data_IF_194298338823
#
_entry.id   IF_194298338823
#
_cell.length_a   1.000
_cell.length_b   1.000
_cell.length_c   1.000
_cell.angle_alpha   90.00
_cell.angle_beta   90.00
_cell.angle_gamma   90.00
#
_symmetry.space_group_name_H-M   'P 1'
#
loop_
_entity.id
_entity.type
_entity.pdbx_description
1 polymer ?
#
# COMPACT_ATOMS: atom_id res chain seq x y z
N UNK A 1 -6.91 -5.75 -80.72
CA UNK A 1 -5.81 -5.68 -79.99
C UNK A 1 -5.38 -4.17 -79.72
N UNK A 2 -5.71 -3.53 -79.84
CA UNK A 2 -5.52 -2.24 -79.44
C UNK A 2 -5.93 -1.53 -77.73
N UNK A 3 -7.49 -2.60 -77.87
CA UNK A 3 -8.05 -2.18 -76.20
C UNK A 3 -7.16 -3.33 -74.97
N UNK A 4 -6.85 -4.15 -75.18
CA UNK A 4 -5.70 -4.55 -74.59
C UNK A 4 -4.54 -4.35 -74.01
N UNK A 5 -4.41 -3.11 -75.66
CA UNK A 5 -2.86 -2.18 -74.56
C UNK A 5 -2.84 -1.08 -73.63
N UNK A 6 -4.49 -0.59 -73.97
CA UNK A 6 -4.71 0.77 -73.15
C UNK A 6 -4.95 0.19 -71.68
N UNK A 7 -5.26 -0.91 -71.53
CA UNK A 7 -5.26 -1.57 -70.31
C UNK A 7 -4.44 -2.05 -69.84
N UNK A 8 -3.63 -2.78 -69.86
CA UNK A 8 -1.90 -2.82 -69.56
C UNK A 8 -1.39 -1.67 -69.17
N UNK A 9 -1.73 -0.27 -69.86
CA UNK A 9 -1.01 0.95 -69.60
C UNK A 9 -1.89 1.19 -68.36
N UNK A 10 -3.16 1.31 -68.11
CA UNK A 10 -3.59 2.02 -67.31
C UNK A 10 -3.01 1.01 -65.58
N UNK A 11 -3.10 -0.16 -65.92
CA UNK A 11 -2.65 -1.03 -64.33
C UNK A 11 -1.30 -0.43 -64.28
N UNK A 12 -0.30 -0.62 -65.32
CA UNK A 12 0.98 -0.15 -64.75
C UNK A 12 0.89 1.40 -64.37
N UNK A 13 0.42 2.03 -64.94
CA UNK A 13 0.30 3.42 -64.22
C UNK A 13 -0.26 3.72 -62.87
N UNK A 14 -1.18 3.10 -62.46
CA UNK A 14 -1.78 2.94 -61.30
C UNK A 14 -0.59 2.30 -60.21
N UNK A 15 0.08 1.03 -60.68
CA UNK A 15 0.90 0.70 -59.68
C UNK A 15 2.16 1.78 -59.73
N UNK A 16 2.73 2.62 -60.72
CA UNK A 16 3.66 3.55 -60.08
C UNK A 16 2.88 4.88 -59.41
N UNK A 17 1.81 4.99 -59.83
CA UNK A 17 0.96 6.13 -58.31
C UNK A 17 1.08 5.59 -57.20
N UNK A 18 0.87 4.44 -57.43
CA UNK A 18 0.93 3.69 -55.52
C UNK A 18 2.17 3.22 -55.18
N UNK A 19 3.24 3.08 -55.75
CA UNK A 19 4.29 3.00 -55.46
C UNK A 19 5.26 4.53 -54.98
N UNK A 20 4.73 5.63 -55.48
CA UNK A 20 5.34 6.66 -55.69
C UNK A 20 5.17 7.41 -54.22
N UNK A 21 3.94 6.75 -53.36
CA UNK A 21 3.36 7.24 -51.85
C UNK A 21 3.65 7.08 -50.70
N UNK A 22 4.94 5.93 -50.74
CA UNK A 22 5.47 5.17 -49.87
C UNK A 22 6.87 5.91 -49.63
N UNK A 23 7.22 6.53 -49.81
CA UNK A 23 8.27 7.48 -49.07
C UNK A 23 7.92 8.28 -47.66
N UNK A 24 7.18 7.93 -47.18
CA UNK A 24 7.14 8.57 -45.78
C UNK A 24 8.51 8.87 -44.91
N UNK A 25 9.15 9.83 -45.11
CA UNK A 25 10.14 10.42 -44.36
C UNK A 25 10.21 9.48 -43.15
N UNK A 26 11.07 8.59 -42.38
CA UNK A 26 11.51 8.18 -41.67
C UNK A 26 12.43 9.99 -40.31
N UNK A 27 11.37 10.91 -40.47
CA UNK A 27 11.62 11.68 -39.52
C UNK A 27 11.66 11.19 -38.27
N UNK A 28 12.76 10.76 -37.45
CA UNK A 28 13.06 10.12 -36.51
C UNK A 28 12.05 11.30 -35.50
N UNK A 29 11.21 11.23 -35.13
CA UNK A 29 10.61 12.39 -34.13
C UNK A 29 11.37 12.48 -33.12
N UNK A 30 12.33 12.83 -32.67
CA UNK A 30 13.06 13.25 -31.73
C UNK A 30 12.14 13.66 -30.60
N UNK A 31 11.15 12.93 -29.59
CA UNK A 31 10.36 13.22 -28.49
C UNK A 31 11.50 13.93 -27.43
N UNK A 32 11.75 15.30 -27.08
CA UNK A 32 12.46 15.56 -26.42
C UNK A 32 12.09 14.44 -24.95
N UNK A 33 13.30 13.83 -24.59
CA UNK A 33 12.94 13.33 -23.30
C UNK A 33 12.45 14.33 -21.94
N UNK A 34 11.36 13.81 -21.91
CA UNK A 34 11.27 14.33 -20.17
C UNK A 34 12.37 14.95 -19.51
N UNK A 35 12.17 15.96 -19.41
CA UNK A 35 13.70 16.70 -18.72
C UNK A 35 14.08 15.60 -17.73
N UNK A 36 15.13 14.75 -17.36
CA UNK A 36 15.90 14.17 -16.57
C UNK A 36 15.45 14.91 -15.03
N UNK A 37 14.46 14.71 -14.06
CA UNK A 37 14.55 15.27 -12.81
C UNK A 37 15.91 15.11 -12.48
N UNK A 38 16.39 16.08 -11.69
CA UNK A 38 17.83 16.08 -10.89
C UNK A 38 18.22 14.59 -10.70
N UNK A 39 19.14 14.05 -10.90
CA UNK A 39 19.80 12.76 -10.30
C UNK A 39 19.05 12.26 -9.29
N UNK A 40 19.27 13.04 -8.02
CA UNK A 40 18.71 12.63 -6.93
C UNK A 40 17.16 11.97 -6.92
N UNK A 41 15.98 12.42 -7.43
CA UNK A 41 14.91 12.38 -7.59
C UNK A 41 14.34 11.17 -8.76
N UNK A 42 15.16 10.52 -9.42
CA UNK A 42 14.94 9.65 -9.95
C UNK A 42 15.55 8.33 -9.24
N UNK A 43 16.62 8.51 -8.63
CA UNK A 43 17.06 7.42 -7.53
C UNK A 43 16.16 6.86 -6.64
N UNK A 44 15.52 8.23 -6.20
CA UNK A 44 14.42 8.21 -5.08
C UNK A 44 13.31 7.80 -4.84
N UNK A 45 12.68 7.91 -6.09
CA UNK A 45 11.62 7.14 -6.91
C UNK A 45 11.23 5.72 -6.92
N UNK A 46 12.83 5.17 -7.49
CA UNK A 46 13.27 3.53 -7.95
C UNK A 46 13.47 3.08 -6.06
N UNK A 47 13.90 3.89 -5.53
CA UNK A 47 13.98 2.98 -4.20
C UNK A 47 13.31 2.94 -3.72
N UNK A 48 12.04 3.69 -4.20
CA UNK A 48 10.86 4.04 -2.80
C UNK A 48 10.11 2.67 -3.45
N UNK A 49 10.06 2.61 -4.80
CA UNK A 49 8.82 1.27 -5.32
C UNK A 49 10.18 0.16 -5.08
N UNK A 50 11.41 0.13 -4.83
CA UNK A 50 11.87 -0.86 -4.78
C UNK A 50 11.36 -1.29 -3.62
N UNK A 51 11.78 0.04 -2.23
CA UNK A 51 11.21 -0.93 -1.05
C UNK A 51 9.59 -1.21 -0.59
N UNK A 52 8.48 -0.75 -1.27
CA UNK A 52 7.06 -1.11 -1.50
C UNK A 52 6.61 -2.83 -2.01
N UNK A 53 7.81 -3.07 -3.46
CA UNK A 53 7.99 -3.86 -3.81
C UNK A 53 8.70 -5.18 -3.04
N UNK A 54 9.12 -4.97 -1.59
CA UNK A 54 10.11 -5.73 -0.87
C UNK A 54 11.65 -6.01 -1.63
N UNK A 55 12.18 -5.61 -2.41
CA UNK A 55 12.93 -5.49 -2.90
C UNK A 55 14.38 -5.65 -2.30
N UNK A 56 14.70 -4.04 -1.56
CA UNK A 56 15.22 -3.55 -0.11
C UNK A 56 14.52 -3.96 0.82
N UNK A 57 15.43 -4.43 1.66
CA UNK A 57 14.87 -5.26 2.69
C UNK A 57 15.66 -5.02 3.95
N UNK A 58 15.17 -5.00 5.12
CA UNK A 58 16.28 -5.14 6.76
C UNK A 58 16.66 -3.18 6.33
N UNK A 59 16.40 -2.22 5.40
CA UNK A 59 16.51 -0.92 5.45
C UNK A 59 16.25 -0.44 7.27
N UNK A 60 17.22 0.10 7.86
CA UNK A 60 17.36 0.75 8.77
C UNK A 60 16.71 2.65 9.02
N UNK A 61 16.96 2.66 7.86
CA UNK A 61 16.50 4.28 7.90
C UNK A 61 16.62 4.80 6.27
N UNK A 62 15.85 5.43 5.72
CA UNK A 62 15.66 6.16 4.33
C UNK A 62 16.97 6.40 3.58
N UNK A 63 17.60 6.53 2.56
CA UNK A 63 18.98 6.86 2.03
C UNK A 63 18.95 8.43 2.31
N UNK A 64 19.38 9.14 2.91
CA UNK A 64 19.79 10.71 3.39
C UNK A 64 19.04 11.66 2.08
N UNK A 65 19.97 11.32 1.13
CA UNK A 65 19.32 12.17 -0.39
C UNK A 65 18.17 11.69 -0.57
N UNK A 66 17.26 11.04 -0.27
CA UNK A 66 15.81 10.53 -0.26
C UNK A 66 14.37 11.29 0.62
N UNK A 67 15.50 12.27 1.83
CA UNK A 67 14.63 12.47 2.85
C UNK A 67 13.77 13.79 1.95
N UNK A 68 13.69 14.50 1.06
CA UNK A 68 12.99 15.55 0.88
C UNK A 68 11.97 15.17 -0.26
N UNK A 69 12.35 13.73 -1.24
CA UNK A 69 11.74 13.02 -1.58
C UNK A 69 10.44 12.17 -1.28
N UNK A 70 10.88 11.68 -0.32
CA UNK A 70 9.85 11.21 1.32
C UNK A 70 8.87 11.86 1.69
N UNK A 71 9.43 13.29 2.02
CA UNK A 71 8.70 14.45 2.47
C UNK A 71 7.36 14.59 1.19
N UNK A 72 7.90 14.92 0.50
CA UNK A 72 7.21 15.16 -0.78
C UNK A 72 6.17 14.47 -1.33
N UNK A 73 6.63 12.99 -0.89
CA UNK A 73 5.47 12.12 -1.52
C UNK A 73 4.79 11.72 -0.15
N UNK A 74 5.11 11.90 1.03
CA UNK A 74 3.83 12.12 2.25
C UNK A 74 3.11 12.57 2.31
N UNK A 75 3.28 14.05 2.34
CA UNK A 75 2.71 15.50 2.11
C UNK A 75 2.07 15.84 0.76
N UNK A 76 2.69 15.57 -0.03
CA UNK A 76 2.38 16.37 -1.65
C UNK A 76 1.12 15.94 -2.48
N UNK A 77 0.62 14.75 -1.87
CA UNK A 77 -0.78 14.05 -2.14
C UNK A 77 -0.32 12.63 -3.03
N UNK A 78 0.95 12.39 -3.54
CA UNK A 78 0.48 11.05 -3.94
C UNK A 78 0.65 9.62 -3.21
N UNK A 79 0.92 10.01 -1.90
CA UNK A 79 0.47 9.40 -0.95
C UNK A 79 -1.19 9.01 -0.70
N UNK A 80 -1.50 9.96 -0.79
CA UNK A 80 -3.13 9.84 -0.57
C UNK A 80 -3.86 9.17 -2.06
N UNK A 81 -3.51 9.51 -2.94
CA UNK A 81 -3.81 9.13 -4.45
C UNK A 81 -3.48 7.84 -4.20
N UNK A 82 -2.07 7.16 -3.76
CA UNK A 82 -2.04 5.87 -3.80
C UNK A 82 -2.92 4.58 -3.02
N UNK A 83 -2.83 5.73 -1.77
CA UNK A 83 -4.08 4.74 -0.64
C UNK A 83 -5.77 4.82 -1.55
N UNK A 84 -6.00 5.53 -1.90
CA UNK A 84 -7.21 5.89 -1.86
C UNK A 84 -7.58 4.86 -3.46
N UNK A 85 -6.62 4.65 -3.88
CA UNK A 85 -6.21 3.40 -5.61
C UNK A 85 -6.43 2.01 -5.19
N UNK A 86 -6.13 1.77 -4.20
CA UNK A 86 -5.57 0.74 -3.58
C UNK A 86 -6.85 0.55 -2.38
N UNK A 87 -7.68 1.06 -2.11
CA UNK A 87 -9.24 0.99 -1.07
C UNK A 87 -10.00 1.16 -1.99
N UNK A 88 -9.76 1.37 -3.40
CA UNK A 88 -11.02 1.59 -4.26
C UNK A 88 -10.51 -0.29 -4.79
N UNK A 89 -9.78 -0.52 -4.98
CA UNK A 89 -9.35 -1.79 -4.91
C UNK A 89 -9.90 -2.72 -4.62
N UNK A 90 -9.40 -2.71 -2.80
CA UNK A 90 -10.18 -3.61 -2.02
C UNK A 90 -11.57 -3.34 -1.77
N UNK A 91 -12.82 -2.32 -2.03
CA UNK A 91 -13.61 -2.34 -2.19
C UNK A 91 -14.59 -3.03 -3.00
N UNK A 92 -13.86 -2.54 -4.38
CA UNK A 92 -14.35 -3.66 -5.33
C UNK A 92 -14.34 -5.23 -5.59
N UNK A 93 -13.40 -5.73 -4.15
CA UNK A 93 -13.08 -6.92 -4.16
C UNK A 93 -13.97 -7.19 -2.93
N UNK A 94 -14.72 -6.53 -2.27
CA UNK A 94 -15.26 -6.28 -1.58
C UNK A 94 -16.73 -7.18 -1.93
N UNK A 95 -17.36 -6.37 -3.11
CA UNK A 95 -18.44 -6.15 -3.42
C UNK A 95 -18.90 -7.61 -4.07
N UNK A 96 -17.18 -8.37 -4.56
CA UNK A 96 -17.35 -9.94 -5.36
C UNK A 96 -18.08 -10.35 -4.33
N UNK A 97 -17.62 -10.15 -2.87
CA UNK A 97 -18.16 -11.46 -1.78
C UNK A 97 -19.25 -11.47 -1.03
N UNK A 98 -19.82 -12.80 -0.98
CA UNK A 98 -21.17 -13.27 -0.81
C UNK A 98 -20.47 -13.45 0.81
N UNK A 99 -20.47 -12.33 1.61
CA UNK A 99 -20.92 -12.92 3.22
C UNK A 99 -22.21 -13.79 3.45
N UNK A 100 -21.74 -14.83 4.36
CA UNK A 100 -22.26 -15.95 4.73
C UNK A 100 -23.45 -15.83 5.83
N UNK A 101 -23.20 -14.66 6.15
CA UNK A 101 -24.17 -14.23 7.91
C UNK A 101 -24.49 -14.73 8.46
N UNK A 102 -23.31 -16.24 9.16
CA UNK A 102 -22.94 -16.38 10.20
C UNK A 102 -22.00 -15.93 11.21
N UNK A 103 -21.46 -15.00 11.09
CA UNK A 103 -20.71 -14.39 11.69
C UNK A 103 -19.44 -14.28 12.02
N UNK A 104 -18.71 -15.51 10.69
CA UNK A 104 -17.38 -16.11 10.65
C UNK A 104 -16.62 -15.40 9.23
N UNK A 105 -17.47 -14.51 8.97
CA UNK A 105 -16.67 -13.82 7.43
C UNK A 105 -15.83 -12.21 7.94
N UNK A 106 -14.61 -12.57 8.26
CA UNK A 106 -13.27 -11.86 8.49
C UNK A 106 -12.69 -10.94 7.96
N UNK A 107 -11.78 -9.84 8.59
CA UNK A 107 -11.09 -9.15 7.60
C UNK A 107 -10.05 -8.62 8.75
N UNK A 108 -8.58 -8.44 8.14
CA UNK A 108 -7.75 -7.80 9.21
C UNK A 108 -7.22 -6.39 8.85
N UNK A 109 -7.22 -5.84 9.67
CA UNK A 109 -6.00 -4.63 9.28
C UNK A 109 -5.21 -4.27 10.50
N UNK A 110 -3.87 -4.16 10.05
CA UNK A 110 -2.92 -3.51 10.81
C UNK A 110 -3.16 -2.25 11.40
N UNK A 111 -2.77 -1.19 12.61
CA UNK A 111 -3.16 -0.19 12.81
C UNK A 111 -1.96 0.71 12.44
N UNK A 112 -0.78 0.57 12.81
CA UNK A 112 0.23 2.08 12.73
C UNK A 112 0.44 1.92 11.41
N UNK A 113 -0.08 3.36 10.56
CA UNK A 113 0.35 3.85 9.08
C UNK A 113 -0.16 2.74 8.78
N UNK A 114 -1.75 2.16 8.91
CA UNK A 114 -2.66 1.47 8.60
C UNK A 114 -3.77 1.90 8.82
N UNK A 115 -4.21 2.04 9.93
CA UNK A 115 -5.65 2.87 10.36
C UNK A 115 -5.09 4.24 11.07
N UNK A 116 -4.30 4.23 11.53
CA UNK A 116 -3.68 5.30 12.28
C UNK A 116 -2.19 6.11 11.88
N UNK A 117 -1.62 7.75 10.72
CA UNK A 117 -0.88 7.73 10.67
C UNK A 117 0.04 8.17 12.07
N UNK A 118 1.45 7.60 12.10
CA UNK A 118 2.25 8.82 12.75
C UNK A 118 3.22 9.16 12.07
N UNK A 119 3.04 9.71 10.77
CA UNK A 119 3.70 11.12 9.80
C UNK A 119 4.23 12.01 10.83
N UNK A 120 3.31 12.68 11.76
CA UNK A 120 3.65 13.89 13.20
C UNK A 120 4.79 13.56 13.70
N UNK A 121 5.06 11.77 14.04
CA UNK A 121 6.19 11.22 14.72
C UNK A 121 7.39 11.60 13.57
N UNK A 122 7.21 10.49 12.74
CA UNK A 122 8.25 10.70 11.76
C UNK A 122 8.56 11.99 11.04
N UNK A 123 8.00 12.68 11.00
CA UNK A 123 8.43 14.25 10.53
C UNK A 123 9.52 15.05 11.88
N UNK A 124 9.53 14.37 12.91
CA UNK A 124 10.34 14.49 14.02
C UNK A 124 11.39 14.09 13.77
N UNK A 125 11.31 12.77 12.50
CA UNK A 125 12.65 11.72 12.68
C UNK A 125 13.42 11.70 10.96
N UNK A 126 12.88 13.14 10.51
CA UNK A 126 13.21 13.40 8.99
C UNK A 126 12.73 12.36 8.33
N UNK A 127 11.03 12.13 8.14
CA UNK A 127 11.00 11.05 7.89
C UNK A 127 11.24 9.81 7.71
N UNK A 128 12.50 9.27 8.60
CA UNK A 128 12.79 8.04 8.59
C UNK A 128 14.34 8.11 8.04
N UNK A 129 15.06 9.45 7.92
CA UNK A 129 16.27 9.41 7.37
C UNK A 129 16.94 9.23 9.65
N UNK A 130 16.52 9.62 10.40
CA UNK A 130 17.10 9.44 11.66
C UNK A 130 16.57 7.93 12.23
N UNK A 131 17.58 7.36 13.10
CA UNK A 131 17.25 5.86 13.32
C UNK A 131 16.10 5.68 13.93
N UNK A 132 15.47 5.05 14.55
CA UNK A 132 14.12 4.44 15.27
C UNK A 132 14.66 4.04 16.62
N UNK A 133 13.50 5.59 17.08
CA UNK A 133 13.74 5.78 18.81
C UNK A 133 12.37 5.04 19.30
N UNK A 134 13.06 3.82 20.32
CA UNK A 134 11.41 3.19 20.42
C UNK A 134 11.16 3.55 22.17
N UNK A 135 12.09 4.05 22.72
CA UNK A 135 11.56 4.96 24.02
C UNK A 135 10.84 6.04 23.35
N UNK A 136 11.18 7.12 22.69
CA UNK A 136 10.37 8.28 22.11
C UNK A 136 9.35 8.05 21.41
N UNK A 137 9.54 6.95 20.31
CA UNK A 137 8.03 6.49 19.71
C UNK A 137 6.93 5.68 20.61
N UNK A 138 7.10 4.79 22.28
CA UNK A 138 6.21 4.87 23.37
C UNK A 138 5.83 5.87 23.82
N UNK A 139 6.69 7.02 24.39
CA UNK A 139 6.13 8.59 24.77
C UNK A 139 5.59 8.82 23.96
N UNK A 140 5.29 9.17 23.12
CA UNK A 140 4.74 10.02 21.84
C UNK A 140 3.48 9.29 21.70
N UNK A 141 3.61 8.03 21.34
CA UNK A 141 2.17 6.92 21.10
C UNK A 141 1.28 6.91 22.39
N UNK A 142 1.77 7.14 23.24
CA UNK A 142 1.41 7.16 25.04
C UNK A 142 0.03 8.59 24.87
N UNK A 143 0.87 9.51 23.97
CA UNK A 143 -0.02 10.44 24.26
C UNK A 143 -1.21 10.41 23.03
N UNK A 144 -1.36 9.43 22.45
CA UNK A 144 -3.14 9.37 22.04
C UNK A 144 -3.31 9.90 20.50
N UNK A 145 -2.65 10.71 20.35
CA UNK A 145 -3.18 11.94 19.43
C UNK A 145 -2.53 11.33 17.59
N UNK A 146 -2.60 10.41 17.05
CA UNK A 146 -2.24 9.74 16.10
C UNK A 146 -3.79 10.09 15.73
N UNK A 147 -3.95 10.42 13.63
CA UNK A 147 -4.81 11.28 13.27
C UNK A 147 -5.19 9.84 12.49
N UNK A 148 -6.35 9.63 11.88
CA UNK A 148 -6.81 8.81 10.90
C UNK A 148 -6.39 8.78 9.49
N UNK A 149 -6.13 7.67 9.03
CA UNK A 149 -6.08 7.78 7.40
C UNK A 149 -7.10 8.21 6.87
N UNK A 150 -7.48 8.54 6.08
CA UNK A 150 -9.01 8.36 5.50
C UNK A 150 -9.68 7.76 4.89
N UNK A 151 -8.66 7.13 4.02
CA UNK A 151 -8.94 5.96 3.08
C UNK A 151 -9.33 4.82 4.05
N UNK A 152 -8.24 4.34 4.71
CA UNK A 152 -8.49 3.71 5.92
C UNK A 152 -9.88 3.49 6.64
N UNK A 153 -9.71 4.80 7.19
CA UNK A 153 -11.35 5.05 7.97
C UNK A 153 -12.34 4.50 6.91
N UNK A 154 -12.76 5.02 6.03
CA UNK A 154 -13.23 4.70 4.55
C UNK A 154 -13.87 2.96 4.38
N UNK A 155 -12.39 2.73 4.06
CA UNK A 155 -12.13 1.12 3.96
C UNK A 155 -13.09 0.13 5.53
N UNK A 156 -12.79 0.90 6.50
CA UNK A 156 -12.94 0.00 7.71
C UNK A 156 -15.03 0.53 7.83
N UNK A 157 -15.20 1.50 7.38
CA UNK A 157 -16.77 1.67 7.67
C UNK A 157 -17.34 1.15 6.46
N UNK A 158 -16.90 0.76 5.21
CA UNK A 158 -17.21 -0.02 4.51
C UNK A 158 -17.46 -1.29 4.81
N UNK A 159 -16.63 -2.13 5.68
CA UNK A 159 -16.21 -3.33 6.28
C UNK A 159 -16.89 -4.05 7.12
N UNK A 160 -17.67 -2.62 8.19
CA UNK A 160 -18.75 -2.64 8.90
C UNK A 160 -20.04 -3.11 8.54
N UNK A 161 -20.49 -2.15 7.60
CA UNK A 161 -21.40 -2.19 6.66
C UNK A 161 -21.60 -3.09 6.16
N UNK A 162 -20.67 -3.88 5.38
CA UNK A 162 -20.60 -5.62 4.48
C UNK A 162 -21.20 -6.82 5.30
N UNK A 163 -21.05 -6.25 6.91
CA UNK A 163 -21.27 -7.30 7.66
C UNK A 163 -20.10 -8.33 7.70
N UNK A 164 -18.50 -7.75 7.70
CA UNK A 164 -17.73 -8.54 8.31
C UNK A 164 -17.12 -8.55 9.54
N UNK A 165 -16.56 -8.99 10.24
CA UNK A 165 -15.80 -9.28 11.53
C UNK A 165 -14.38 -8.57 11.48
N UNK A 166 -14.39 -7.48 11.72
CA UNK A 166 -13.04 -6.43 11.59
C UNK A 166 -11.94 -6.83 12.73
N UNK A 167 -10.99 -7.41 12.79
CA UNK A 167 -9.81 -7.54 13.69
C UNK A 167 -8.41 -6.75 13.20
N UNK A 168 -8.41 -5.99 14.70
CA UNK A 168 -7.45 -4.99 14.02
C UNK A 168 -6.17 -5.40 14.78
N UNK A 169 -4.70 -5.94 14.25
CA UNK A 169 -3.82 -6.24 14.94
C UNK A 169 -2.55 -5.56 14.51
N UNK A 170 -2.17 -5.02 15.79
CA UNK A 170 -0.76 -4.21 16.01
C UNK A 170 0.40 -4.49 16.82
N UNK A 171 1.33 -4.38 16.19
CA UNK A 171 2.59 -4.69 16.93
C UNK A 171 2.97 -3.94 18.23
N UNK A 172 2.19 -2.88 18.71
CA UNK A 172 1.83 -2.36 19.84
C UNK A 172 1.86 -3.08 20.97
N UNK A 173 2.87 -2.50 21.85
CA UNK A 173 2.68 -3.46 23.89
C UNK A 173 1.24 -3.37 23.98
N UNK A 174 0.58 -4.02 24.76
CA UNK A 174 -0.79 -4.33 25.23
C UNK A 174 -0.47 -3.56 26.73
N UNK A 175 0.23 -3.98 27.46
CA UNK A 175 0.21 -3.16 28.99
C UNK A 175 0.59 -1.92 29.04
N UNK A 176 1.63 -1.28 27.90
CA UNK A 176 1.84 0.07 28.03
C UNK A 176 1.47 0.80 27.36
N UNK A 177 0.74 0.79 26.28
CA UNK A 177 -0.09 1.30 24.79
C UNK A 177 -1.42 0.98 24.44
N UNK A 178 -1.98 0.01 25.61
CA UNK A 178 -3.31 -0.89 24.73
C UNK A 178 -4.43 0.38 25.14
N UNK A 179 -4.52 0.80 26.27
CA UNK A 179 -5.42 2.07 26.75
C UNK A 179 -5.87 3.53 25.71
N UNK A 180 -4.43 3.73 25.33
CA UNK A 180 -3.86 4.53 24.52
C UNK A 180 -4.10 4.40 23.15
N UNK A 181 -4.10 3.24 22.87
CA UNK A 181 -4.66 2.69 21.51
C UNK A 181 -5.75 2.93 21.03
N UNK A 182 -6.63 2.15 22.17
CA UNK A 182 -8.27 2.09 21.74
C UNK A 182 -8.70 3.44 21.94
N UNK A 183 -8.70 4.18 23.14
CA UNK A 183 -8.73 5.93 22.79
C UNK A 183 -8.54 6.12 21.72
N UNK A 184 -7.41 6.16 21.30
CA UNK A 184 -6.92 6.88 19.78
C UNK A 184 -7.88 6.68 18.98
N UNK A 185 -7.96 5.15 18.82
CA UNK A 185 -9.26 4.73 17.43
C UNK A 185 -10.69 4.79 17.75
N UNK A 186 -10.82 4.79 18.78
CA UNK A 186 -12.02 5.47 18.90
C UNK A 186 -12.62 6.60 18.25
N UNK A 187 -11.51 7.60 19.11
CA UNK A 187 -11.52 8.94 18.61
C UNK A 187 -11.69 9.30 17.10
N UNK A 188 -10.94 8.42 16.19
CA UNK A 188 -10.43 8.65 15.26
C UNK A 188 -12.07 8.02 14.17
N UNK A 189 -12.53 7.40 15.13
CA UNK A 189 -13.87 6.38 14.18
C UNK A 189 -13.61 5.23 14.07
N UNK A 190 -12.59 4.87 14.48
CA UNK A 190 -12.66 3.40 14.07
C UNK A 190 -13.39 2.81 15.50
N UNK A 191 -14.59 2.69 14.80
CA UNK A 191 -15.61 2.11 15.96
C UNK A 191 -16.36 0.79 15.71
N UNK A 192 -16.92 -0.48 16.47
CA UNK A 192 -17.46 -1.60 15.88
C UNK A 192 -16.62 -2.43 15.68
N UNK A 193 -15.35 -2.34 15.37
CA UNK A 193 -14.31 -3.37 15.32
C UNK A 193 -14.70 -4.35 16.49
N UNK A 194 -14.53 -6.15 15.97
CA UNK A 194 -14.58 -7.27 16.82
C UNK A 194 -13.51 -7.65 18.01
N UNK A 195 -12.46 -7.28 17.87
CA UNK A 195 -11.32 -6.82 18.50
C UNK A 195 -9.84 -6.31 17.82
N UNK A 196 -9.45 -5.77 19.31
CA UNK A 196 -7.91 -5.25 19.04
C UNK A 196 -7.16 -6.22 19.99
N UNK A 197 -6.03 -6.40 18.82
CA UNK A 197 -5.35 -7.25 19.19
C UNK A 197 -3.97 -6.94 19.24
N UNK A 198 -3.32 -6.61 20.49
CA UNK A 198 -2.05 -6.00 20.71
C UNK A 198 -1.23 -7.13 21.07
N UNK A 199 0.34 -6.70 21.04
CA UNK A 199 1.44 -7.72 21.37
C UNK A 199 1.40 -7.86 22.99
N UNK A 200 1.07 -8.94 23.28
CA UNK A 200 1.46 -9.39 25.09
C UNK A 200 2.68 -9.70 24.99
N UNK A 201 3.33 -9.83 26.64
CA UNK A 201 4.16 -9.86 27.18
C UNK A 201 5.09 -11.50 26.64
N UNK A 202 4.06 -12.92 26.53
CA UNK A 202 4.16 -13.82 26.21
C UNK A 202 4.84 -13.71 24.06
N UNK A 203 4.45 -12.61 23.78
CA UNK A 203 4.72 -12.44 21.77
C UNK A 203 6.15 -11.61 22.28
N UNK A 204 7.04 -11.17 23.23
CA UNK A 204 7.99 -10.56 23.18
C UNK A 204 9.40 -11.24 22.62
N UNK A 205 10.33 -10.67 21.84
CA UNK A 205 11.14 -11.11 21.53
C UNK A 205 10.63 -11.66 20.21
N UNK A 206 9.61 -12.13 19.42
CA UNK A 206 8.96 -12.46 18.14
C UNK A 206 9.33 -11.51 17.27
N UNK A 207 9.38 -12.25 15.99
CA UNK A 207 9.43 -11.23 14.66
C UNK A 207 8.18 -10.49 14.79
N UNK A 208 7.47 -9.26 14.06
CA UNK A 208 6.10 -9.54 13.28
C UNK A 208 5.58 -10.01 12.62
N UNK A 209 6.05 -11.23 11.98
CA UNK A 209 5.82 -12.09 10.96
C UNK A 209 5.24 -13.03 11.88
N UNK A 210 6.39 -13.44 12.43
CA UNK A 210 5.80 -15.04 13.71
C UNK A 210 4.47 -14.35 14.55
N UNK A 211 4.78 -13.30 15.28
CA UNK A 211 3.45 -12.81 15.87
C UNK A 211 2.09 -12.98 15.49
N UNK A 212 2.31 -11.92 14.13
CA UNK A 212 0.91 -11.36 13.14
C UNK A 212 0.63 -13.37 13.09
N UNK A 213 1.21 -13.97 12.04
CA UNK A 213 0.55 -15.06 11.86
C UNK A 213 0.11 -16.05 12.52
N UNK A 214 1.14 -16.03 13.99
CA UNK A 214 0.01 -16.96 15.46
C UNK A 214 -1.32 -16.65 15.40
N UNK A 215 -1.52 -14.71 15.61
CA UNK A 215 -3.10 -14.21 15.68
C UNK A 215 -3.60 -15.02 14.67
N UNK A 216 -3.53 -14.58 13.06
CA UNK A 216 -4.33 -14.99 12.19
C UNK A 216 -4.15 -16.38 12.04
N UNK A 217 -3.46 -17.57 12.95
CA UNK A 217 -4.09 -18.54 12.86
C UNK A 217 -4.85 -19.28 14.12
N UNK A 218 -4.57 -18.42 14.92
CA UNK A 218 -5.80 -18.14 16.15
C UNK A 218 -7.11 -18.13 15.70
N UNK A 219 -7.50 -17.35 14.67
CA UNK A 219 -8.45 -16.53 14.14
C UNK A 219 -8.95 -17.70 13.51
N UNK A 220 -8.39 -18.24 12.57
CA UNK A 220 -8.55 -19.59 11.77
C UNK A 220 -9.31 -20.78 12.74
N UNK A 221 -8.53 -20.85 13.46
CA UNK A 221 -8.76 -21.56 14.63
C UNK A 221 -10.12 -21.72 15.27
N UNK A 222 -10.18 -20.53 15.62
CA UNK A 222 -11.72 -19.78 16.10
C UNK A 222 -13.01 -20.00 15.34
N UNK A 223 -12.46 -20.69 13.69
CA UNK A 223 -13.65 -20.60 12.71
C UNK A 223 -13.59 -19.39 11.86
N UNK A 224 -13.01 -18.45 12.05
CA UNK A 224 -13.18 -17.51 11.04
C UNK A 224 -12.65 -17.31 9.50
N UNK A 225 -13.14 -17.16 8.60
CA UNK A 225 -12.40 -16.86 7.38
C UNK A 225 -12.12 -15.45 6.75
N UNK A 226 -11.13 -15.21 6.77
CA UNK A 226 -10.23 -14.13 6.50
C UNK A 226 -10.37 -14.23 5.38
N UNK A 227 -11.23 -12.90 4.54
CA UNK A 227 -11.11 -12.53 3.44
C UNK A 227 -10.12 -11.81 2.50
N UNK A 228 -9.94 -10.81 4.06
CA UNK A 228 -8.20 -9.91 3.94
C UNK A 228 -7.77 -9.54 4.57
N UNK A 229 -6.44 -9.24 4.20
CA UNK A 229 -5.37 -8.14 5.20
C UNK A 229 -4.68 -7.60 4.41
N UNK A 230 -4.85 -6.52 5.24
CA UNK A 230 -4.04 -5.05 5.12
C UNK A 230 -3.62 -4.40 5.78
N UNK A 231 -2.23 -3.98 5.46
CA UNK A 231 -0.84 -3.27 6.49
C UNK A 231 0.11 -2.84 5.39
N UNK A 232 0.92 -2.17 6.34
CA UNK A 232 1.78 -0.75 5.52
C UNK A 232 3.01 -1.41 5.65
N UNK A 233 3.29 -3.04 6.02
CA UNK A 233 4.22 -3.47 6.03
C UNK A 233 4.24 -4.81 5.88
N UNK A 234 5.63 -5.42 4.88
CA UNK A 234 5.33 -6.95 4.52
C UNK A 234 5.41 -7.73 5.69
N UNK A 235 5.75 -7.53 7.01
CA UNK A 235 5.39 -8.58 7.87
C UNK A 235 3.94 -8.93 8.22
N UNK A 236 3.23 -7.96 7.66
CA UNK A 236 1.80 -7.64 8.36
C UNK A 236 1.08 -9.02 7.04
N UNK A 237 1.42 -8.67 5.89
CA UNK A 237 1.47 -9.51 5.19
C UNK A 237 1.86 -11.01 4.79
N UNK A 238 2.90 -11.44 4.98
CA UNK A 238 3.72 -12.69 5.54
C UNK A 238 3.95 -13.96 6.15
N UNK A 239 4.17 -14.81 6.57
CA UNK A 239 3.71 -15.95 6.96
C UNK A 239 2.82 -16.35 6.61
N UNK A 240 2.16 -16.97 7.68
CA UNK A 240 1.17 -18.23 7.74
C UNK A 240 -0.10 -17.75 7.31
N UNK A 241 -1.56 -18.41 7.17
CA UNK A 241 -2.95 -18.00 7.27
C UNK A 241 -3.13 -16.77 7.07
N UNK A 242 -2.51 -15.78 5.92
CA UNK A 242 -2.47 -14.65 5.84
C UNK A 242 -4.06 -14.14 4.68
N UNK A 243 -4.77 -15.36 4.88
CA UNK A 243 -6.40 -15.06 4.43
C UNK A 243 -6.18 -15.29 3.05
N UNK A 244 -7.37 -15.17 2.12
CA UNK A 244 -7.79 -14.45 1.05
C UNK A 244 -7.32 -14.01 -0.03
N UNK A 245 -6.88 -12.77 0.24
CA UNK A 245 -6.29 -11.60 -0.20
C UNK A 245 -5.28 -10.78 0.70
N UNK A 246 -4.02 -10.11 0.08
CA UNK A 246 -3.77 -9.46 0.63
C UNK A 246 -3.37 -7.99 0.39
N UNK A 247 -3.60 -6.85 1.15
CA UNK A 247 -3.33 -5.80 0.37
C UNK A 247 -1.97 -4.94 0.91
N UNK A 248 -0.79 -4.92 0.41
CA UNK A 248 0.42 -3.60 1.07
C UNK A 248 0.17 -2.13 0.22
N UNK A 249 -0.57 -1.43 2.13
CA UNK A 249 -0.65 0.21 1.64
C UNK A 249 0.78 0.62 1.92
N UNK A 250 1.27 1.70 0.93
CA UNK A 250 2.85 2.75 0.72
C UNK A 250 2.81 2.31 2.17
N UNK A 251 4.30 2.75 2.36
CA UNK A 251 5.14 3.40 3.79
C UNK A 251 6.48 3.11 3.60
N UNK A 252 7.12 3.76 2.88
CA UNK A 252 8.32 4.61 2.94
C UNK A 252 9.51 5.14 4.05
N UNK A 253 8.72 5.45 5.04
CA UNK A 253 8.91 5.93 6.22
C UNK A 253 10.05 4.95 7.44
N UNK A 254 9.58 3.77 7.55
CA UNK A 254 9.99 2.65 7.99
C UNK A 254 9.99 1.27 7.56
N UNK A 255 10.78 0.62 7.89
CA UNK A 255 10.65 -1.01 7.51
C UNK A 255 10.50 -1.86 8.61
N UNK A 256 9.46 -2.83 9.04
CA UNK A 256 9.47 -3.58 10.21
C UNK A 256 9.86 -5.26 9.85
N UNK A 257 11.44 -5.92 10.20
CA UNK A 257 11.26 -6.93 9.59
C UNK A 257 10.18 -8.57 10.48
#
# INVERSE_FOLDING_TARGET
MITNMMKRLREVLVIFFLAITTVASSSTKIYPRPSCPPDGASYCLSWRVAAEANNVRAWRTIPTQCMRYIEAYMVGGQYEHDLNFIVDTIISYIDGILVAGDGFDAWILDVDDTCISNIVYYKGKRYGCDPYDPQGFKSWALGGGCSAIPAALRLFDRLIESGFKVFLVTGRDEETLGQATGQNLQSQGFTGYERLILRTAEYKGQSAVMYKSGIRKQLQGEGYRIWGNVGDQWSDLQGECTGNRTFKLPNPMYFVP
#
